data_IF_610566304308
#
_entry.id   IF_610566304308
#
_cell.length_a   1.000
_cell.length_b   1.000
_cell.length_c   1.000
_cell.angle_alpha   90.00
_cell.angle_beta   90.00
_cell.angle_gamma   90.00
#
_symmetry.space_group_name_H-M   'P 1'
#
loop_
_entity.id
_entity.type
_entity.pdbx_description
1 polymer ?
#
# COMPACT_ATOMS: atom_id res chain seq x y z
N UNK A 1 -34.28 -9.50 24.29
CA UNK A 1 -34.12 -9.10 25.66
C UNK A 1 -33.04 -8.80 25.20
N UNK A 2 -31.86 -9.45 25.37
CA UNK A 2 -29.98 -8.85 25.58
C UNK A 2 -30.16 -7.72 24.38
N UNK A 3 -30.29 -7.89 23.41
CA UNK A 3 -30.16 -7.00 22.00
C UNK A 3 -30.56 -5.47 22.52
N UNK A 4 -32.09 -5.26 22.42
CA UNK A 4 -32.07 -4.31 23.08
C UNK A 4 -31.38 -3.28 24.17
N UNK A 5 -30.98 -3.61 25.17
CA UNK A 5 -30.03 -3.00 26.32
C UNK A 5 -29.24 -3.12 25.43
N UNK A 6 -28.18 -3.63 24.66
CA UNK A 6 -26.77 -3.06 24.25
C UNK A 6 -27.06 -1.64 23.57
N UNK A 7 -28.19 -1.43 22.60
CA UNK A 7 -28.38 -0.77 21.92
C UNK A 7 -28.63 0.55 23.18
N UNK A 8 -29.62 0.90 23.71
CA UNK A 8 -29.69 1.88 24.79
C UNK A 8 -28.32 1.82 25.37
N UNK A 9 -27.70 1.08 26.33
CA UNK A 9 -26.72 1.16 27.26
C UNK A 9 -25.51 1.68 26.53
N UNK A 10 -25.34 1.82 25.20
CA UNK A 10 -24.01 2.09 23.82
C UNK A 10 -24.42 3.67 23.48
N UNK A 11 -25.87 4.20 23.53
CA UNK A 11 -26.52 5.38 22.93
C UNK A 11 -25.87 5.48 21.92
N UNK A 12 -26.00 4.63 20.78
CA UNK A 12 -24.84 5.24 19.65
C UNK A 12 -25.90 5.51 18.96
N UNK A 13 -26.17 7.34 17.73
CA UNK A 13 -27.25 7.67 17.18
C UNK A 13 -26.71 7.14 16.00
N UNK A 14 -27.52 7.66 14.26
CA UNK A 14 -27.17 7.32 12.86
C UNK A 14 -25.28 7.29 12.88
N UNK A 15 -24.45 6.17 12.86
CA UNK A 15 -23.19 6.30 12.12
C UNK A 15 -23.12 5.78 10.99
N UNK A 16 -22.48 6.12 10.41
CA UNK A 16 -21.93 5.77 9.37
C UNK A 16 -20.77 4.03 9.28
N UNK A 17 -21.19 3.43 8.73
CA UNK A 17 -20.64 2.18 8.41
C UNK A 17 -19.07 1.81 8.47
N UNK A 18 -18.39 2.41 9.57
CA UNK A 18 -16.50 1.64 9.53
C UNK A 18 -16.35 0.68 9.11
N UNK A 19 -15.06 0.72 8.20
CA UNK A 19 -14.43 -0.50 7.90
C UNK A 19 -13.82 -1.24 8.90
N UNK A 20 -13.11 -2.49 8.92
CA UNK A 20 -13.00 -3.24 10.06
C UNK A 20 -11.47 -2.80 9.57
N UNK A 21 -10.68 -2.29 9.50
CA UNK A 21 -9.01 -1.69 9.47
C UNK A 21 -9.22 -0.06 10.38
N UNK A 22 -10.48 0.57 9.95
CA UNK A 22 -10.52 1.79 11.30
C UNK A 22 -10.47 1.17 12.36
N UNK A 23 -11.02 -0.04 12.55
CA UNK A 23 -11.32 -0.18 14.39
C UNK A 23 -9.98 -0.43 15.06
N UNK A 24 -8.84 -0.64 14.28
CA UNK A 24 -7.65 -1.08 14.98
C UNK A 24 -6.60 -0.36 14.42
N UNK A 25 -6.17 0.68 15.21
CA UNK A 25 -5.24 2.08 14.93
C UNK A 25 -3.57 1.01 14.14
N UNK A 26 -3.26 0.15 14.98
CA UNK A 26 -2.02 -0.78 14.64
C UNK A 26 -2.31 -1.37 12.76
N UNK A 27 -3.47 -1.82 12.96
CA UNK A 27 -3.91 -2.65 11.74
C UNK A 27 -3.74 -1.63 10.51
N UNK A 28 -4.47 -0.40 10.63
CA UNK A 28 -4.73 0.36 10.02
C UNK A 28 -3.17 1.01 8.85
N UNK A 29 -2.44 2.06 10.47
CA UNK A 29 -1.07 1.75 10.05
C UNK A 29 -0.24 0.69 9.31
N UNK A 30 -0.36 0.03 9.53
CA UNK A 30 0.31 -1.40 8.75
C UNK A 30 0.02 -1.78 7.64
N UNK A 31 -1.56 -1.28 7.20
CA UNK A 31 -1.23 -1.51 6.00
C UNK A 31 -1.51 0.07 5.51
N UNK A 32 -1.50 1.05 5.62
CA UNK A 32 -1.05 2.33 5.59
C UNK A 32 0.27 1.90 4.77
N UNK A 33 1.13 1.56 5.54
CA UNK A 33 2.95 1.03 4.68
C UNK A 33 3.14 0.19 4.10
N UNK A 34 2.10 -0.93 4.18
CA UNK A 34 2.37 -1.80 3.50
C UNK A 34 1.87 -1.43 1.63
N UNK A 35 0.62 -1.08 2.02
CA UNK A 35 0.49 -0.05 0.48
C UNK A 35 1.04 0.62 -0.30
N UNK A 36 1.75 1.92 0.85
CA UNK A 36 2.76 2.49 0.28
C UNK A 36 3.96 1.75 -0.47
N UNK A 37 4.14 1.02 0.29
CA UNK A 37 5.68 0.28 -0.30
C UNK A 37 5.66 -0.09 -1.33
N UNK A 38 4.28 -0.91 -2.03
CA UNK A 38 3.88 -0.89 -3.31
C UNK A 38 3.83 -0.52 -4.65
N UNK A 39 3.56 0.83 -4.00
CA UNK A 39 3.01 2.08 -4.58
C UNK A 39 4.61 2.53 -5.31
N UNK A 40 5.56 2.68 -4.17
CA UNK A 40 6.84 3.00 -4.21
C UNK A 40 7.66 2.33 -5.25
N UNK A 41 7.11 1.05 -5.06
CA UNK A 41 8.39 0.21 -6.61
C UNK A 41 7.74 0.29 -7.53
N UNK A 42 6.22 0.60 -8.04
CA UNK A 42 5.74 1.46 -9.66
C UNK A 42 6.29 2.25 -9.69
N UNK A 43 7.12 3.46 -8.85
CA UNK A 43 7.40 4.73 -9.06
C UNK A 43 8.85 4.73 -9.25
N UNK A 44 9.73 4.13 -8.54
CA UNK A 44 10.80 3.84 -8.41
C UNK A 44 11.55 2.39 -8.22
N UNK A 45 12.36 1.91 -9.16
CA UNK A 45 12.68 0.13 -8.97
C UNK A 45 13.56 0.20 -7.72
N UNK A 46 13.51 -0.17 -6.81
CA UNK A 46 14.46 -0.73 -6.06
C UNK A 46 15.97 -1.78 -6.49
N UNK A 47 17.18 -1.54 -5.75
CA UNK A 47 18.35 -2.15 -6.51
C UNK A 47 18.72 -3.72 -6.55
N UNK A 48 18.49 -4.94 -6.94
CA UNK A 48 18.65 -5.41 -6.96
C UNK A 48 19.94 -6.77 -6.86
N UNK A 49 20.19 -7.39 -5.67
CA UNK A 49 21.20 -8.10 -6.03
C UNK A 49 21.23 -9.60 -6.38
N UNK A 50 22.73 -9.79 -7.36
CA UNK A 50 22.07 -10.93 -7.98
C UNK A 50 22.33 -12.38 -6.86
N UNK A 51 21.41 -12.90 -6.80
CA UNK A 51 21.78 -13.83 -5.90
C UNK A 51 21.95 -15.30 -7.05
N UNK A 52 21.60 -15.23 -8.12
CA UNK A 52 22.20 -16.02 -9.35
C UNK A 52 22.70 -15.10 -9.97
N UNK A 53 23.42 -15.89 -11.19
CA UNK A 53 24.42 -15.40 -12.75
C UNK A 53 23.17 -15.03 -13.60
N UNK A 54 23.40 -13.65 -14.01
CA UNK A 54 22.28 -13.03 -15.21
C UNK A 54 21.85 -13.94 -16.06
N UNK A 55 20.23 -14.23 -16.24
CA UNK A 55 19.68 -15.04 -17.54
C UNK A 55 18.86 -13.71 -18.27
N UNK A 56 19.25 -12.38 -18.60
CA UNK A 56 18.88 -11.66 -19.11
C UNK A 56 17.74 -11.17 -18.18
N UNK A 57 17.39 -9.43 -18.99
CA UNK A 57 16.07 -8.88 -18.55
C UNK A 57 14.29 -9.32 -18.39
N UNK A 58 14.14 -9.81 -16.93
CA UNK A 58 12.70 -10.33 -17.55
C UNK A 58 11.66 -9.60 -17.25
N UNK A 59 11.72 -8.11 -17.51
CA UNK A 59 10.59 -7.72 -17.88
C UNK A 59 10.50 -7.03 -19.54
N UNK A 60 11.86 -7.41 -20.17
CA UNK A 60 12.28 -6.90 -21.06
C UNK A 60 12.80 -5.84 -21.95
N UNK A 61 13.25 -5.28 -22.80
CA UNK A 61 14.13 -4.18 -22.62
C UNK A 61 13.12 -3.10 -24.14
N UNK A 62 13.21 -1.89 -23.63
CA UNK A 62 12.37 -1.15 -24.45
C UNK A 62 13.52 0.03 -24.73
N UNK A 63 13.79 -0.23 -26.06
CA UNK A 63 14.83 0.27 -27.08
C UNK A 63 14.58 2.00 -26.80
N UNK A 64 13.16 2.62 -27.17
CA UNK A 64 12.98 3.80 -27.60
C UNK A 64 12.78 4.68 -25.93
N UNK A 65 12.56 4.12 -24.69
CA UNK A 65 12.75 5.01 -23.86
C UNK A 65 14.08 5.32 -22.98
N UNK A 66 14.32 6.99 -23.29
CA UNK A 66 15.64 7.84 -22.11
C UNK A 66 14.97 7.60 -20.62
N UNK A 67 15.32 7.33 -19.43
CA UNK A 67 14.85 7.59 -18.06
C UNK A 67 16.17 8.57 -17.35
N UNK A 68 16.82 8.72 -18.07
CA UNK A 68 18.22 9.81 -17.72
C UNK A 68 17.55 11.22 -17.65
N UNK A 69 18.23 11.94 -16.37
CA UNK A 69 17.89 13.69 -15.69
C UNK A 69 18.79 14.08 -16.87
N UNK A 70 18.43 15.11 -17.54
CA UNK A 70 19.11 15.73 -18.63
C UNK A 70 19.39 17.15 -17.44
N UNK A 71 21.05 17.80 -17.61
CA UNK A 71 21.26 18.39 -16.73
C UNK A 71 20.95 20.27 -17.91
N UNK A 72 20.63 20.92 -16.90
CA UNK A 72 20.27 22.17 -17.72
C UNK A 72 21.58 22.84 -17.02
N UNK A 73 22.09 23.78 -18.33
CA UNK A 73 23.18 24.50 -18.26
C UNK A 73 22.59 25.86 -17.46
#
# INVERSE_FOLDING_TARGET
MCDFYLQIEKNKNIQIKKKKEDRNPRVKLRNKFRKAKIRRKGQVREARTEMKRYGGEVSGIRAGIKRSVKLKT
#
